data_IF_898810545866
#
_entry.id   IF_898810545866
#
_cell.length_a   1.000
_cell.length_b   1.000
_cell.length_c   1.000
_cell.angle_alpha   90.00
_cell.angle_beta   90.00
_cell.angle_gamma   90.00
#
_symmetry.space_group_name_H-M   'P 1'
#
loop_
_entity.id
_entity.type
_entity.pdbx_description
1 polymer ?
#
# COMPACT_ATOMS: atom_id res chain seq x y z
N UNK A 1 12.85 12.34 1.55
CA UNK A 1 11.78 12.49 2.20
C UNK A 1 10.65 11.73 2.01
N UNK A 2 10.48 10.56 1.76
CA UNK A 2 9.24 9.85 1.63
C UNK A 2 8.90 9.38 3.20
N UNK A 3 8.31 10.04 3.79
CA UNK A 3 7.92 10.21 5.21
C UNK A 3 6.54 8.81 5.23
N UNK A 4 6.18 8.31 5.62
CA UNK A 4 5.17 7.59 6.21
C UNK A 4 4.19 7.20 4.93
N UNK A 5 3.75 6.23 4.22
CA UNK A 5 2.32 4.80 4.88
C UNK A 5 2.75 3.42 4.61
N UNK A 6 4.05 3.19 4.36
CA UNK A 6 4.30 2.16 3.76
C UNK A 6 5.09 1.18 5.05
N UNK A 7 5.86 1.47 6.19
CA UNK A 7 6.06 1.06 7.22
C UNK A 7 5.62 0.20 8.54
N UNK A 8 4.56 1.13 8.69
CA UNK A 8 4.04 0.23 9.84
C UNK A 8 2.61 -0.51 9.54
N UNK A 9 2.66 -0.59 8.16
CA UNK A 9 1.50 -2.30 7.61
C UNK A 9 2.22 -3.29 8.58
N UNK A 10 1.54 -3.02 10.08
CA UNK A 10 1.99 -3.69 11.17
C UNK A 10 1.36 -5.85 10.38
N UNK A 11 2.15 -5.82 9.52
CA UNK A 11 1.79 -7.29 9.45
C UNK A 11 1.35 -8.49 10.56
N UNK A 12 0.22 -8.20 11.71
CA UNK A 12 -0.17 -9.16 12.41
C UNK A 12 -1.63 -8.86 11.82
N UNK A 13 -1.26 -9.74 10.81
CA UNK A 13 -3.11 -9.79 10.20
C UNK A 13 -2.65 -11.29 9.90
N UNK A 14 -4.15 -11.62 9.18
CA UNK A 14 -4.73 -13.10 8.55
C UNK A 14 -4.31 -12.88 7.06
N UNK A 15 -3.66 -13.50 6.39
CA UNK A 15 -3.89 -13.85 4.63
C UNK A 15 -4.73 -14.67 4.44
N UNK A 16 -5.60 -13.99 3.49
CA UNK A 16 -6.81 -14.69 2.95
C UNK A 16 -6.48 -15.29 1.72
N UNK A 17 -6.41 -16.75 1.98
CA UNK A 17 -6.02 -17.79 0.88
C UNK A 17 -7.09 -17.81 -0.32
N UNK A 18 -6.72 -18.37 -1.35
CA UNK A 18 -7.89 -18.34 -2.56
C UNK A 18 -9.02 -18.96 -2.42
N UNK A 19 -9.20 -19.77 -1.21
CA UNK A 19 -10.04 -20.67 -0.86
C UNK A 19 -11.27 -20.28 -0.02
N UNK A 20 -10.89 -18.90 0.21
CA UNK A 20 -11.49 -18.12 1.19
C UNK A 20 -11.07 -18.54 2.65
N UNK A 21 -10.39 -19.29 3.10
CA UNK A 21 -9.99 -19.56 4.19
C UNK A 21 -9.00 -18.42 5.15
N UNK A 22 -8.40 -18.12 6.40
CA UNK A 22 -7.94 -17.42 6.65
C UNK A 22 -6.55 -18.10 7.38
N UNK A 23 -5.29 -17.56 7.25
CA UNK A 23 -4.34 -18.18 7.98
C UNK A 23 -3.56 -16.90 8.86
N UNK A 24 -2.89 -17.15 9.86
CA UNK A 24 -1.92 -16.45 10.20
C UNK A 24 -0.91 -16.17 9.23
N UNK A 25 -0.56 -14.45 9.22
CA UNK A 25 0.69 -14.39 8.43
C UNK A 25 2.27 -14.93 9.43
N UNK A 26 2.60 -15.75 8.56
CA UNK A 26 4.08 -16.16 8.96
C UNK A 26 4.83 -15.04 9.11
N UNK A 27 6.00 -15.31 10.14
CA UNK A 27 6.97 -14.17 9.63
C UNK A 27 7.81 -14.42 8.27
N UNK A 28 7.99 -15.40 8.03
CA UNK A 28 8.44 -15.86 6.31
C UNK A 28 7.55 -15.39 5.30
N UNK A 29 6.54 -15.63 5.47
CA UNK A 29 5.30 -14.65 4.53
C UNK A 29 5.52 -13.37 4.46
N UNK A 30 5.43 -12.83 5.74
CA UNK A 30 5.79 -11.31 6.29
C UNK A 30 7.08 -10.85 5.24
N UNK A 31 8.37 -11.21 5.57
CA UNK A 31 9.48 -11.23 4.68
C UNK A 31 9.28 -11.14 3.40
N UNK A 32 9.16 -12.26 2.62
CA UNK A 32 8.67 -12.54 1.71
C UNK A 32 7.70 -11.36 0.78
N UNK A 33 6.71 -10.79 1.03
CA UNK A 33 5.90 -9.44 1.14
C UNK A 33 7.00 -8.40 0.88
N UNK A 34 7.04 -8.08 1.83
CA UNK A 34 8.01 -7.01 2.37
C UNK A 34 9.05 -7.05 1.05
N UNK A 35 9.89 -7.80 0.95
CA UNK A 35 11.05 -7.85 0.15
C UNK A 35 10.74 -7.94 -1.28
N UNK A 36 9.82 -9.04 -1.77
CA UNK A 36 9.59 -9.43 -3.33
C UNK A 36 8.45 -8.91 -3.44
N UNK A 37 7.52 -7.75 -3.06
CA UNK A 37 6.66 -7.23 -3.72
C UNK A 37 6.69 -5.53 -2.84
N UNK A 38 6.88 -5.32 -1.53
CA UNK A 38 6.78 -3.72 -1.37
C UNK A 38 7.79 -3.02 -1.66
N UNK A 39 9.06 -3.82 -1.59
CA UNK A 39 10.47 -3.18 -2.32
C UNK A 39 10.38 -3.12 -3.86
N UNK A 40 10.00 -4.23 -4.00
CA UNK A 40 10.08 -4.12 -5.99
C UNK A 40 8.53 -3.04 -5.91
N UNK A 41 7.65 -2.95 -6.07
CA UNK A 41 6.88 -2.19 -6.14
C UNK A 41 7.49 -0.19 -5.91
N UNK A 42 8.07 0.11 -4.78
CA UNK A 42 8.26 0.98 -4.44
C UNK A 42 10.26 1.08 -5.31
N UNK A 43 10.92 0.53 -5.74
CA UNK A 43 11.40 0.45 -6.46
C UNK A 43 11.34 1.13 -8.33
N UNK A 44 9.99 0.36 -8.36
CA UNK A 44 9.35 1.00 -9.62
C UNK A 44 8.28 2.64 -9.28
N UNK A 45 8.34 3.21 -8.45
CA UNK A 45 7.57 4.53 -8.31
C UNK A 45 6.41 4.01 -8.23
N UNK A 46 5.91 2.96 -7.96
CA UNK A 46 4.46 2.52 -7.69
C UNK A 46 4.15 3.00 -5.72
N UNK A 47 2.87 3.53 -5.56
CA UNK A 47 2.60 3.65 -4.61
C UNK A 47 1.63 2.30 -4.51
N UNK A 48 2.27 1.80 -3.14
CA UNK A 48 2.06 0.48 -2.70
C UNK A 48 0.13 0.70 -1.86
N UNK A 49 -0.48 -0.15 -1.93
CA UNK A 49 -1.74 -0.04 -1.25
C UNK A 49 -2.08 -1.69 -0.65
N UNK A 50 -2.23 -1.44 0.80
CA UNK A 50 -2.90 -2.93 1.26
C UNK A 50 -4.19 -2.96 1.16
N UNK A 51 -4.85 -3.70 0.53
CA UNK A 51 -6.23 -4.04 1.13
C UNK A 51 -7.12 -5.14 1.76
N UNK A 52 -7.63 -4.98 2.88
CA UNK A 52 -7.92 -5.35 4.00
C UNK A 52 -9.13 -5.51 4.94
N UNK A 53 -9.61 -5.94 5.12
CA UNK A 53 -11.31 -6.32 6.04
C UNK A 53 -11.01 -6.99 7.16
N UNK A 54 -11.99 -6.90 8.02
CA UNK A 54 -12.38 -7.21 9.03
C UNK A 54 -14.12 -7.45 9.18
N UNK A 55 -13.87 -8.71 9.61
CA UNK A 55 -15.34 -9.12 9.98
C UNK A 55 -15.95 -8.71 11.34
N UNK A 56 -16.70 -7.92 11.86
CA UNK A 56 -17.41 -6.70 13.05
C UNK A 56 -18.69 -7.69 13.43
N UNK A 57 -19.29 -8.11 14.53
CA UNK A 57 -20.26 -8.47 15.26
C UNK A 57 -21.02 -7.31 15.46
N UNK A 58 -20.83 -6.21 15.26
CA UNK A 58 -21.32 -5.06 15.79
C UNK A 58 -22.54 -4.18 14.66
N UNK A 59 -23.16 -3.49 14.91
CA UNK A 59 -24.14 -2.94 14.19
C UNK A 59 -23.59 -1.46 13.57
N UNK A 60 -23.65 -0.93 12.05
CA UNK A 60 -23.00 0.18 11.74
C UNK A 60 -22.78 1.46 12.40
N UNK A 61 -23.38 1.62 13.42
CA UNK A 61 -23.81 2.47 14.23
C UNK A 61 -22.72 2.83 15.08
N UNK A 62 -22.33 1.43 15.62
CA UNK A 62 -21.23 1.14 16.54
C UNK A 62 -19.77 1.76 16.29
N UNK A 63 -19.72 1.56 15.03
CA UNK A 63 -18.39 1.33 14.06
C UNK A 63 -18.04 2.67 13.87
N UNK A 64 -18.92 3.36 13.35
CA UNK A 64 -18.43 4.59 12.85
C UNK A 64 -18.44 5.91 14.62
N UNK A 65 -18.85 4.87 15.62
CA UNK A 65 -17.91 5.66 16.93
C UNK A 65 -16.47 5.10 17.52
N UNK A 66 -15.74 4.25 16.70
CA UNK A 66 -14.39 3.94 16.28
C UNK A 66 -13.81 4.81 16.14
N UNK A 67 -12.28 4.80 16.90
CA UNK A 67 -11.41 5.69 16.79
C UNK A 67 -10.47 4.28 15.62
N UNK A 68 -9.69 5.60 14.55
CA UNK A 68 -8.95 5.26 13.81
C UNK A 68 -7.90 3.64 14.16
N UNK A 69 -7.48 3.80 15.20
CA UNK A 69 -6.71 2.50 15.88
C UNK A 69 -7.54 1.46 16.75
N UNK A 70 -8.83 1.83 17.04
CA UNK A 70 -10.00 0.55 16.54
C UNK A 70 -9.96 -0.34 15.18
N UNK A 71 -10.25 0.58 14.46
CA UNK A 71 -10.85 0.21 13.33
C UNK A 71 -9.55 -0.50 12.79
N UNK A 72 -8.23 0.11 12.73
CA UNK A 72 -7.01 -0.41 12.08
C UNK A 72 -6.57 -1.65 12.86
N UNK A 73 -7.48 -2.71 13.78
CA UNK A 73 -7.03 -3.94 14.71
C UNK A 73 -7.78 -5.03 13.94
N UNK A 74 -6.91 -5.86 13.86
CA UNK A 74 -6.98 -7.14 13.90
C UNK A 74 -8.04 -7.80 12.06
N UNK A 75 -6.93 -6.69 11.81
CA UNK A 75 -7.30 -6.68 9.65
C UNK A 75 -6.96 -8.04 9.10
N UNK A 76 -8.04 -8.44 8.56
CA UNK A 76 -7.13 -9.60 6.77
C UNK A 76 -6.86 -8.79 5.83
N UNK A 77 -5.88 -9.14 5.50
CA UNK A 77 -5.08 -8.74 4.36
C UNK A 77 -5.66 -9.68 3.04
N UNK A 78 -6.29 -8.81 2.65
CA UNK A 78 -6.86 -9.63 0.51
C UNK A 78 -5.29 -9.47 -0.18
N UNK A 79 -5.02 -8.46 -0.34
CA UNK A 79 -3.63 -8.39 -1.52
C UNK A 79 -3.17 -7.18 -0.86
N UNK A 80 -2.35 -6.81 -1.91
CA UNK A 80 -1.09 -5.56 -2.30
C UNK A 80 -1.41 -5.27 -3.72
N UNK A 81 -1.62 -4.18 -3.99
CA UNK A 81 -1.99 -3.01 -5.26
C UNK A 81 -0.31 -2.48 -4.99
N UNK A 82 0.11 -2.02 -6.46
CA UNK A 82 0.61 -0.93 -6.68
C UNK A 82 0.02 -0.65 -8.18
N UNK A 83 -0.55 0.93 -7.25
CA UNK A 83 -0.53 1.69 -8.44
C UNK A 83 0.03 2.84 -9.07
N UNK A 84 0.41 3.02 -10.51
CA UNK A 84 1.25 3.91 -10.60
C UNK A 84 0.69 5.57 -11.21
N UNK A 85 0.99 6.63 -10.67
CA UNK A 85 0.45 8.05 -11.37
C UNK A 85 1.34 8.00 -12.55
N UNK A 86 0.77 8.37 -13.81
CA UNK A 86 0.80 7.79 -15.18
C UNK A 86 1.64 9.74 -14.93
N UNK A 87 2.82 9.76 -15.75
CA UNK A 87 3.17 10.96 -16.15
C UNK A 87 2.29 11.37 -17.08
N UNK A 88 2.15 12.87 -17.26
CA UNK A 88 1.07 13.70 -18.37
C UNK A 88 2.06 13.74 -19.86
N UNK A 89 1.22 13.66 -20.43
CA UNK A 89 1.77 13.54 -22.22
C UNK A 89 2.82 14.84 -22.24
N UNK A 90 2.49 15.82 -21.79
CA UNK A 90 2.93 17.30 -22.06
C UNK A 90 4.56 17.39 -21.43
N UNK A 91 4.58 16.73 -19.96
CA UNK A 91 5.69 17.06 -19.06
C UNK A 91 6.58 16.23 -19.69
N UNK A 92 7.37 15.43 -20.93
CA UNK A 92 8.24 15.00 -21.15
C UNK A 92 9.17 16.00 -22.16
N UNK A 93 8.23 16.65 -23.03
CA UNK A 93 8.39 17.71 -23.95
C UNK A 93 9.13 18.80 -23.73
N UNK A 94 7.96 19.48 -22.20
CA UNK A 94 8.60 20.77 -21.39
C UNK A 94 9.82 20.12 -20.89
N UNK A 95 10.13 18.88 -19.94
CA UNK A 95 11.62 18.91 -19.87
C UNK A 95 12.31 19.39 -20.81
N UNK A 96 12.29 18.95 -22.12
CA UNK A 96 13.09 18.73 -22.89
C UNK A 96 13.85 19.87 -23.34
N UNK A 97 12.51 21.09 -23.44
CA UNK A 97 12.48 22.59 -23.58
C UNK A 97 13.57 23.02 -22.52
N UNK A 98 12.96 22.71 -21.33
CA UNK A 98 13.89 23.23 -19.87
C UNK A 98 14.84 22.75 -20.16
N UNK A 99 15.59 21.76 -20.68
CA UNK A 99 17.13 21.31 -20.30
C UNK A 99 17.69 22.19 -21.98
N UNK A 100 17.07 22.49 -23.20
CA UNK A 100 17.62 23.26 -23.73
C UNK A 100 18.14 24.89 -23.87
N UNK A 101 17.26 24.95 -22.83
CA UNK A 101 17.46 26.49 -22.34
C UNK A 101 18.51 26.47 -21.08
N UNK A 102 18.98 25.71 -20.77
CA UNK A 102 20.10 25.21 -19.85
C UNK A 102 19.18 25.21 -17.96
N UNK A 103 17.84 24.96 -17.98
CA UNK A 103 17.49 25.10 -17.04
C UNK A 103 17.59 23.30 -16.56
N UNK A 104 18.03 23.42 -15.07
CA UNK A 104 17.80 22.15 -14.52
C UNK A 104 16.71 21.65 -14.07
N UNK A 105 15.94 20.49 -14.51
CA UNK A 105 14.20 20.09 -13.70
C UNK A 105 15.07 18.82 -12.84
N UNK A 106 14.69 18.90 -11.53
CA UNK A 106 15.09 17.76 -10.77
C UNK A 106 13.83 17.20 -10.09
#
# INVERSE_FOLDING_TARGET
>A
MAELFAYDCRIQYCSLNLDGTTSAFGAAERNAVNDDIIEKYASQAYRTLCLVYRDVDVTPEVVKDWSDEEIETDLTCICIVGIEDPVREEVPESIRQCNEAGIVVR
#
